data_IF_486591943696
#
_entry.id   IF_486591943696
#
_cell.length_a   1.000
_cell.length_b   1.000
_cell.length_c   1.000
_cell.angle_alpha   90.00
_cell.angle_beta   90.00
_cell.angle_gamma   90.00
#
_symmetry.space_group_name_H-M   'P 1'
#
loop_
_entity.id
_entity.type
_entity.pdbx_description
1 polymer ?
#
# COMPACT_ATOMS: atom_id res chain seq x y z
N UNK A 1 11.06 -18.21 -8.79
CA UNK A 1 9.99 -18.86 -8.01
C UNK A 1 9.70 -20.48 -8.20
N UNK A 2 9.18 -21.40 -7.96
CA UNK A 2 9.06 -22.04 -8.24
C UNK A 2 7.11 -22.52 -8.37
N UNK A 3 7.26 -23.85 -9.83
CA UNK A 3 5.77 -23.70 -10.20
C UNK A 3 5.66 -25.23 -9.88
N UNK A 4 4.39 -25.66 -9.55
CA UNK A 4 3.88 -27.09 -9.13
C UNK A 4 2.45 -27.48 -10.28
N UNK A 5 2.45 -28.64 -10.71
CA UNK A 5 1.51 -28.90 -11.35
C UNK A 5 0.44 -29.28 -10.33
N UNK A 6 -1.36 -28.83 -10.55
CA UNK A 6 -2.45 -29.55 -9.66
C UNK A 6 -2.86 -30.54 -10.77
N UNK A 7 -3.22 -31.73 -10.35
CA UNK A 7 -3.57 -32.82 -11.06
C UNK A 7 -2.59 -33.49 -11.80
N UNK A 8 -3.34 -34.14 -12.81
CA UNK A 8 -2.88 -35.47 -13.71
C UNK A 8 -1.43 -34.52 -14.54
N UNK A 9 -0.22 -34.95 -14.64
CA UNK A 9 0.55 -34.76 -15.16
C UNK A 9 0.77 -35.39 -16.17
N UNK A 10 1.48 -34.41 -17.23
CA UNK A 10 1.26 -34.98 -18.63
C UNK A 10 2.54 -34.08 -19.26
N UNK A 11 3.29 -34.28 -20.30
CA UNK A 11 4.36 -33.24 -21.23
C UNK A 11 4.43 -32.28 -21.19
N UNK A 12 2.72 -32.08 -21.87
CA UNK A 12 2.65 -30.64 -22.32
C UNK A 12 2.52 -29.91 -21.41
N UNK A 13 1.92 -30.46 -20.10
CA UNK A 13 1.85 -29.20 -18.94
C UNK A 13 3.15 -29.10 -18.06
N UNK A 14 4.28 -30.32 -17.77
CA UNK A 14 5.51 -29.76 -17.65
C UNK A 14 6.35 -29.10 -18.49
N UNK A 15 6.31 -28.84 -19.73
CA UNK A 15 6.87 -27.53 -20.53
C UNK A 15 6.00 -26.26 -20.51
N UNK A 16 4.77 -25.90 -20.26
CA UNK A 16 3.78 -25.41 -19.84
C UNK A 16 4.18 -24.33 -18.17
N UNK A 17 4.46 -25.78 -17.45
CA UNK A 17 4.54 -25.44 -16.45
C UNK A 17 6.63 -24.60 -16.10
N UNK A 18 7.61 -25.41 -16.89
CA UNK A 18 8.54 -24.56 -17.15
C UNK A 18 8.80 -22.76 -17.42
N UNK A 19 7.80 -23.26 -18.41
CA UNK A 19 7.88 -21.57 -18.92
C UNK A 19 7.51 -20.70 -18.68
N UNK A 20 6.08 -21.26 -17.94
CA UNK A 20 5.51 -20.07 -17.28
C UNK A 20 6.84 -20.02 -15.87
N UNK A 21 7.39 -21.25 -15.18
CA UNK A 21 8.14 -20.15 -14.08
C UNK A 21 9.30 -19.67 -14.36
N UNK A 22 10.35 -20.11 -15.85
CA UNK A 22 11.03 -19.04 -15.93
C UNK A 22 10.56 -17.83 -16.24
N UNK A 23 9.26 -17.12 -16.95
CA UNK A 23 8.68 -16.20 -17.56
C UNK A 23 8.35 -15.46 -16.20
N UNK A 24 7.82 -15.81 -14.67
CA UNK A 24 7.85 -15.16 -13.45
C UNK A 24 8.97 -14.84 -13.06
N UNK A 25 10.45 -15.82 -13.14
CA UNK A 25 11.85 -15.40 -12.89
C UNK A 25 12.04 -14.48 -13.52
N UNK A 26 12.19 -13.77 -14.69
CA UNK A 26 12.66 -13.28 -15.48
C UNK A 26 11.83 -11.75 -15.56
N UNK A 27 10.64 -12.15 -14.90
CA UNK A 27 9.60 -10.71 -14.83
C UNK A 27 10.10 -9.95 -13.24
N UNK A 28 10.43 -11.44 -12.31
CA UNK A 28 10.65 -10.78 -10.71
C UNK A 28 12.16 -10.56 -10.65
N UNK A 29 13.04 -10.61 -11.27
CA UNK A 29 14.83 -10.69 -10.87
C UNK A 29 15.24 -9.58 -12.18
N UNK A 30 14.65 -9.49 -13.31
CA UNK A 30 14.75 -8.71 -14.45
C UNK A 30 14.18 -7.22 -14.81
N UNK A 31 12.60 -7.73 -14.87
CA UNK A 31 12.15 -6.73 -14.93
C UNK A 31 11.52 -5.59 -14.23
N UNK A 32 11.39 -6.17 -12.67
CA UNK A 32 11.28 -5.37 -11.49
C UNK A 32 12.36 -5.55 -10.79
N UNK A 33 13.08 -4.45 -11.24
CA UNK A 33 14.37 -3.77 -10.62
C UNK A 33 14.37 -3.51 -8.91
N UNK A 34 12.89 -2.40 -9.17
CA UNK A 34 12.67 -2.38 -7.45
C UNK A 34 12.08 -3.94 -6.31
N UNK A 35 12.02 -4.56 -7.00
CA UNK A 35 11.40 -5.78 -6.71
C UNK A 35 12.06 -6.37 -4.81
N UNK A 36 13.50 -6.30 -5.14
CA UNK A 36 14.81 -6.50 -4.33
C UNK A 36 14.74 -5.54 -3.49
N UNK A 37 15.55 -4.82 -3.59
CA UNK A 37 15.16 -4.24 -2.45
C UNK A 37 14.14 -3.33 -1.65
N UNK A 38 13.06 -3.31 -2.39
CA UNK A 38 12.03 -2.87 -1.80
C UNK A 38 11.42 -4.23 -0.68
N UNK A 39 12.12 -5.53 -1.13
CA UNK A 39 11.93 -6.71 -0.81
C UNK A 39 12.60 -6.67 0.91
N UNK A 40 14.24 -6.56 0.77
CA UNK A 40 14.80 -6.36 1.40
C UNK A 40 14.49 -5.01 2.87
N UNK A 41 13.96 -3.48 2.45
CA UNK A 41 13.25 -3.26 2.98
C UNK A 41 12.56 -3.53 3.85
N UNK A 42 11.39 -4.30 3.48
CA UNK A 42 10.50 -4.77 3.68
C UNK A 42 10.70 -5.85 4.78
N UNK A 43 11.65 -6.69 4.53
CA UNK A 43 11.79 -8.04 5.48
C UNK A 43 12.85 -7.35 6.84
N UNK A 44 13.40 -6.09 7.04
CA UNK A 44 13.84 -5.11 8.01
C UNK A 44 12.73 -4.65 8.82
N UNK A 45 11.59 -4.18 7.87
CA UNK A 45 10.48 -3.34 8.73
C UNK A 45 9.15 -4.05 9.70
N UNK A 46 9.23 -5.56 8.90
CA UNK A 46 8.27 -6.83 9.16
C UNK A 46 8.84 -7.30 10.66
N UNK A 47 10.06 -7.87 11.29
CA UNK A 47 10.32 -8.44 13.05
C UNK A 47 10.10 -7.21 13.42
N UNK A 48 10.23 -5.87 13.25
CA UNK A 48 10.23 -4.43 13.83
C UNK A 48 8.79 -3.50 14.42
N UNK A 49 7.76 -3.61 13.53
CA UNK A 49 6.34 -3.34 13.47
C UNK A 49 5.39 -4.25 13.51
N UNK A 50 5.86 -5.31 13.29
CA UNK A 50 5.18 -6.80 12.96
C UNK A 50 3.97 -7.20 12.08
N UNK A 51 3.54 -6.16 10.71
CA UNK A 51 2.98 -5.75 10.41
C UNK A 51 3.66 -4.61 8.91
N UNK A 52 3.79 -5.09 7.70
CA UNK A 52 3.97 -4.75 6.50
C UNK A 52 3.26 -4.92 5.38
N UNK A 53 3.51 -4.32 4.22
CA UNK A 53 2.50 -4.44 2.84
C UNK A 53 3.50 -4.29 1.90
N UNK A 54 3.11 -4.97 0.56
CA UNK A 54 3.55 -5.53 -0.59
C UNK A 54 2.01 -4.44 -1.24
N UNK A 55 2.62 -3.46 -2.14
CA UNK A 55 0.92 -3.15 -2.75
C UNK A 55 1.80 -3.62 -4.49
N UNK A 56 0.94 -4.53 -5.35
CA UNK A 56 1.31 -4.69 -6.70
C UNK A 56 0.11 -3.90 -7.52
N UNK A 57 0.70 -3.80 -8.84
CA UNK A 57 -0.20 -3.11 -9.53
C UNK A 57 0.79 -3.60 -10.94
N UNK A 58 0.00 -2.71 -11.83
CA UNK A 58 0.48 -2.84 -13.50
C UNK A 58 1.50 -1.03 -13.91
N UNK A 59 1.80 -0.73 -14.13
CA UNK A 59 2.31 0.71 -14.20
C UNK A 59 2.33 0.99 -15.48
N UNK A 60 0.82 1.57 -15.87
CA UNK A 60 1.05 1.67 -17.72
C UNK A 60 1.97 2.78 -18.32
N UNK A 61 2.41 3.27 -17.54
CA UNK A 61 3.62 4.50 -17.65
C UNK A 61 5.19 3.79 -17.86
N UNK A 62 5.30 2.61 -17.20
CA UNK A 62 6.23 2.13 -17.14
C UNK A 62 6.14 0.60 -18.08
N UNK A 63 5.13 0.52 -18.73
CA UNK A 63 4.50 -1.24 -19.43
C UNK A 63 4.68 -2.59 -18.68
N UNK A 64 4.80 -2.06 -17.19
CA UNK A 64 5.34 -3.48 -16.54
C UNK A 64 4.42 -3.38 -15.26
N UNK A 65 4.34 -4.99 -14.60
CA UNK A 65 3.98 -5.36 -12.83
C UNK A 65 4.90 -3.81 -12.25
N UNK A 66 4.60 -3.75 -11.25
CA UNK A 66 5.16 -3.23 -10.23
C UNK A 66 5.17 -3.88 -8.91
N UNK A 67 5.97 -4.26 -8.12
CA UNK A 67 6.31 -4.29 -6.41
C UNK A 67 6.61 -3.24 -5.35
N UNK A 68 5.71 -2.55 -4.83
CA UNK A 68 6.08 -1.45 -3.79
C UNK A 68 5.91 -2.02 -2.65
N UNK A 69 7.14 -1.60 -1.69
CA UNK A 69 6.84 -1.77 0.20
C UNK A 69 5.92 -0.70 0.60
N UNK A 70 5.26 -0.97 1.44
CA UNK A 70 4.57 -0.04 1.98
C UNK A 70 4.32 0.05 3.50
N UNK A 71 5.33 0.75 4.24
CA UNK A 71 4.98 0.49 5.75
C UNK A 71 3.16 0.52 6.45
N UNK A 72 3.41 0.00 7.47
CA UNK A 72 2.39 0.24 8.43
C UNK A 72 1.10 1.44 8.71
N UNK A 73 2.60 2.36 8.58
CA UNK A 73 2.32 3.97 8.65
C UNK A 73 1.27 4.59 7.45
N UNK A 74 1.82 4.40 6.19
CA UNK A 74 1.35 4.42 5.11
C UNK A 74 0.27 4.00 4.70
N UNK A 75 -0.50 2.98 5.61
CA UNK A 75 -2.18 2.24 5.09
C UNK A 75 -2.88 1.80 6.16
N UNK A 76 -3.75 2.85 5.85
CA UNK A 76 -5.01 3.41 6.91
C UNK A 76 -6.26 2.45 6.75
N UNK A 77 -6.36 1.31 7.63
CA UNK A 77 -7.88 0.87 7.33
C UNK A 77 -8.83 0.70 8.58
N UNK A 78 -10.02 0.78 8.77
CA UNK A 78 -11.11 0.98 9.57
C UNK A 78 -10.67 -0.08 11.02
N UNK A 79 -11.08 0.59 11.77
CA UNK A 79 -10.87 -0.56 13.46
C UNK A 79 -11.62 -1.53 13.28
N UNK A 80 -12.87 -1.64 12.67
CA UNK A 80 -13.58 -3.18 12.57
C UNK A 80 -12.91 -3.96 11.50
N UNK A 81 -12.17 -3.92 10.34
CA UNK A 81 -11.50 -4.71 9.70
C UNK A 81 -10.64 -5.65 10.38
N UNK A 82 -10.41 -7.16 10.30
CA UNK A 82 -9.57 -8.12 10.45
C UNK A 82 -8.45 -8.44 9.45
N UNK A 83 -9.32 -8.24 8.21
CA UNK A 83 -8.64 -8.64 6.97
C UNK A 83 -8.61 -7.66 6.01
N UNK A 84 -7.51 -7.03 4.81
CA UNK A 84 -7.91 -6.55 3.34
C UNK A 84 -8.78 -6.80 2.86
N UNK A 85 -9.62 -7.99 2.90
CA UNK A 85 -10.75 -8.65 2.20
C UNK A 85 -11.72 -8.07 2.82
N UNK A 86 -12.18 -7.88 4.15
CA UNK A 86 -13.11 -7.31 4.67
C UNK A 86 -12.98 -6.23 5.24
N UNK A 87 -12.45 -5.49 4.82
CA UNK A 87 -11.98 -3.91 4.62
C UNK A 87 -12.76 -3.16 4.26
N UNK A 88 -13.75 -2.15 4.40
CA UNK A 88 -14.55 -1.76 3.62
C UNK A 88 -14.23 -0.29 3.21
N UNK A 89 -13.16 0.44 3.72
CA UNK A 89 -12.23 1.08 3.06
C UNK A 89 -11.07 0.87 3.31
N UNK A 90 -9.51 1.08 2.20
CA UNK A 90 -8.06 0.91 2.41
C UNK A 90 -7.75 2.34 2.20
N UNK A 91 -6.71 3.21 2.34
CA UNK A 91 -6.22 4.21 2.17
C UNK A 91 -5.10 3.81 2.14
N UNK A 92 -4.23 4.01 1.44
CA UNK A 92 -2.79 4.16 0.94
C UNK A 92 -2.49 5.75 0.95
N UNK A 93 -1.37 6.11 2.00
CA UNK A 93 -0.75 7.79 1.88
C UNK A 93 -0.25 7.72 1.38
N UNK A 94 0.27 8.65 -0.25
CA UNK A 94 1.34 8.51 -0.89
C UNK A 94 2.25 10.12 -0.93
N UNK A 95 3.55 10.03 -1.17
CA UNK A 95 4.11 11.02 -1.22
C UNK A 95 4.57 11.15 -2.67
N UNK A 96 4.27 12.36 -2.81
CA UNK A 96 5.23 12.45 -4.72
C UNK A 96 5.82 14.08 -4.85
N UNK A 97 6.28 13.76 -5.48
CA UNK A 97 6.97 15.52 -6.05
C UNK A 97 6.13 15.77 -6.99
N UNK A 98 6.38 17.29 -7.19
CA UNK A 98 5.61 18.01 -7.81
C UNK A 98 5.61 17.88 -9.22
N UNK A 99 6.80 17.12 -9.53
CA UNK A 99 6.99 17.06 -11.20
C UNK A 99 6.38 15.54 -11.75
N UNK A 100 6.46 14.56 -10.59
CA UNK A 100 6.03 13.26 -10.42
C UNK A 100 4.25 13.43 -10.65
N UNK A 101 3.76 14.19 -9.89
CA UNK A 101 2.52 14.53 -10.03
C UNK A 101 2.13 15.37 -11.46
N UNK A 102 3.33 15.87 -11.58
CA UNK A 102 2.93 16.91 -13.15
C UNK A 102 2.85 15.76 -14.15
N UNK A 103 4.08 15.23 -14.19
CA UNK A 103 3.77 13.66 -15.23
C UNK A 103 2.64 12.80 -15.00
N UNK A 104 1.89 12.40 -14.16
CA UNK A 104 0.78 12.29 -13.96
C UNK A 104 -0.27 12.79 -14.62
N UNK A 105 -0.36 14.12 -14.55
CA UNK A 105 -1.67 14.70 -14.91
C UNK A 105 -1.46 15.09 -15.82
N UNK A 106 -0.14 15.02 -17.01
CA UNK A 106 0.02 14.99 -18.13
C UNK A 106 -0.41 13.58 -19.21
N UNK A 107 0.20 12.84 -18.21
CA UNK A 107 0.04 10.98 -18.96
C UNK A 107 -1.82 11.17 -18.81
N UNK A 108 -2.93 11.89 -18.03
CA UNK A 108 -4.09 11.68 -18.28
C UNK A 108 -4.24 10.92 -16.86
N UNK A 109 -3.75 10.46 -16.41
CA UNK A 109 -4.02 9.29 -15.24
C UNK A 109 -4.78 10.33 -13.53
N UNK A 110 -4.29 11.66 -13.68
CA UNK A 110 -4.64 12.25 -12.72
C UNK A 110 -4.77 13.31 -13.58
N UNK A 111 -6.42 14.15 -13.10
CA UNK A 111 -6.97 15.48 -13.54
C UNK A 111 -6.30 16.61 -13.27
N UNK A 112 -6.03 17.26 -14.83
CA UNK A 112 -4.71 18.50 -14.86
C UNK A 112 -5.91 19.74 -13.87
N UNK A 113 -5.29 19.85 -12.72
CA UNK A 113 -6.29 20.87 -11.60
C UNK A 113 -4.55 21.41 -10.98
N UNK A 114 -4.89 23.02 -10.21
CA UNK A 114 -3.97 23.55 -9.67
C UNK A 114 -4.12 22.85 -8.47
N UNK A 115 -3.72 22.92 -7.63
CA UNK A 115 -3.48 21.91 -5.91
C UNK A 115 -2.85 23.11 -5.03
N UNK A 116 -2.63 24.31 -5.62
CA UNK A 116 -1.74 25.17 -4.33
C UNK A 116 0.00 24.37 -3.78
N UNK A 117 0.16 25.25 -2.71
CA UNK A 117 1.72 24.81 -2.43
C UNK A 117 0.74 23.12 -1.39
N UNK A 118 2.08 22.61 -1.15
CA UNK A 118 1.76 21.09 -0.26
C UNK A 118 1.77 22.07 1.07
N UNK A 119 1.13 21.99 1.88
CA UNK A 119 0.69 22.00 3.19
C UNK A 119 1.74 21.05 4.09
N UNK A 120 2.34 22.37 4.71
CA UNK A 120 3.02 21.50 6.11
C UNK A 120 2.52 21.29 6.87
N UNK A 121 2.48 19.89 7.19
CA UNK A 121 1.78 19.08 8.52
C UNK A 121 2.64 19.28 9.40
N UNK A 122 2.60 19.60 10.63
CA UNK A 122 3.37 19.41 11.89
C UNK A 122 2.93 17.69 12.10
N UNK A 123 3.76 16.49 11.95
CA UNK A 123 3.40 15.28 12.11
C UNK A 123 4.56 15.25 13.51
N UNK A 124 4.74 14.74 14.90
CA UNK A 124 4.98 14.34 15.64
C UNK A 124 6.03 13.40 15.68
N UNK A 125 5.19 12.09 15.11
CA UNK A 125 6.41 10.79 14.62
C UNK A 125 7.33 10.59 13.63
N UNK A 126 6.92 11.95 12.57
CA UNK A 126 7.66 12.21 11.27
C UNK A 126 8.89 12.83 11.73
N UNK A 127 8.83 14.34 13.00
CA UNK A 127 9.59 14.57 13.37
C UNK A 127 10.85 14.21 14.06
N UNK A 128 10.15 13.12 14.93
CA UNK A 128 11.21 12.37 15.82
C UNK A 128 11.73 11.44 15.01
N UNK A 129 11.37 11.10 14.01
CA UNK A 129 11.85 10.33 13.19
C UNK A 129 13.02 10.95 12.46
N UNK A 130 13.01 12.00 11.92
CA UNK A 130 13.92 12.74 11.41
C UNK A 130 15.07 13.13 12.45
N UNK A 131 15.14 13.46 13.44
CA UNK A 131 15.30 13.98 14.73
C UNK A 131 16.32 12.65 14.78
N UNK A 132 16.05 11.36 15.14
CA UNK A 132 16.62 10.51 14.85
C UNK A 132 17.45 9.57 13.81
N UNK A 133 17.09 10.16 12.79
CA UNK A 133 18.16 9.74 11.73
C UNK A 133 18.74 11.04 11.16
N UNK A 134 18.73 11.94 12.10
CA UNK A 134 19.85 13.36 12.42
C UNK A 134 19.62 14.46 10.96
N UNK A 135 18.52 14.21 10.00
CA UNK A 135 17.80 15.56 9.37
C UNK A 135 17.53 16.40 10.13
N UNK A 136 18.08 17.40 9.63
CA UNK A 136 17.08 18.82 10.29
C UNK A 136 15.60 18.93 9.35
N UNK A 137 14.69 19.05 9.70
CA UNK A 137 13.66 19.33 8.73
C UNK A 137 13.86 20.88 8.26
N UNK A 138 13.90 21.25 6.87
CA UNK A 138 13.94 22.14 6.41
C UNK A 138 12.46 22.40 6.10
N UNK A 139 11.54 23.40 6.62
CA UNK A 139 10.35 23.92 7.06
C UNK A 139 9.45 23.98 5.76
N UNK A 140 10.13 23.43 4.54
CA UNK A 140 9.43 23.41 3.57
C UNK A 140 9.22 21.76 2.41
N UNK A 141 8.02 21.67 2.84
CA UNK A 141 7.59 20.14 2.24
C UNK A 141 7.63 20.34 0.63
N UNK A 142 8.61 19.49 -0.17
CA UNK A 142 8.33 19.83 -1.35
C UNK A 142 7.43 18.61 -1.86
N UNK A 143 7.05 18.27 -1.30
CA UNK A 143 6.57 16.67 -1.77
C UNK A 143 4.30 16.91 -1.29
N UNK A 144 3.31 17.02 -2.46
CA UNK A 144 2.67 16.47 -1.91
C UNK A 144 1.72 15.28 -1.31
N UNK A 145 1.01 15.09 -0.19
CA UNK A 145 0.65 14.10 -0.03
C UNK A 145 -1.12 13.79 -0.69
N UNK A 146 -0.76 12.42 -1.36
CA UNK A 146 -2.56 12.08 -1.82
C UNK A 146 -2.78 10.72 -0.87
N UNK A 147 -4.18 10.77 -0.87
CA UNK A 147 -4.69 9.28 -0.46
C UNK A 147 -5.52 8.51 -1.70
N UNK A 148 -4.86 7.75 -1.69
CA UNK A 148 -5.50 6.22 -2.63
C UNK A 148 -6.10 5.67 -1.43
N UNK A 149 -8.02 5.77 -1.84
CA UNK A 149 -9.00 5.56 -0.90
C UNK A 149 -9.81 4.17 -1.64
N UNK A 150 -9.50 3.03 -1.45
CA UNK A 150 -10.21 2.16 -1.82
C UNK A 150 -11.44 1.87 -1.63
N UNK A 151 -12.60 1.92 -1.67
CA UNK A 151 -13.88 1.97 -0.83
C UNK A 151 -15.08 2.01 -1.75
N UNK A 152 -15.91 1.27 -1.56
CA UNK A 152 -17.47 0.87 -2.56
C UNK A 152 -17.96 2.28 -1.92
N UNK A 153 -18.43 2.99 -3.62
CA UNK A 153 -19.30 4.24 -3.37
C UNK A 153 -20.47 3.52 -4.39
N UNK A 154 -21.31 4.31 -4.00
CA UNK A 154 -22.51 4.53 -4.68
C UNK A 154 -22.65 5.83 -5.50
N UNK A 155 -22.43 6.06 -6.97
CA UNK A 155 -21.76 7.10 -7.86
C UNK A 155 -23.10 7.48 -8.95
N UNK A 156 -23.69 8.97 -8.84
CA UNK A 156 -24.61 8.89 -10.02
C UNK A 156 -24.47 8.96 -11.02
N UNK A 157 -25.23 8.31 -12.52
CA UNK A 157 -24.85 7.84 -13.35
C UNK A 157 -24.15 6.71 -13.58
N UNK A 158 -23.15 6.32 -12.24
CA UNK A 158 -22.69 4.77 -12.35
C UNK A 158 -23.06 3.82 -11.73
N UNK A 159 -24.03 3.70 -10.82
CA UNK A 159 -24.77 2.97 -10.18
C UNK A 159 -25.00 1.38 -10.56
N UNK A 160 -24.89 0.52 -9.58
CA UNK A 160 -25.49 -0.70 -10.13
C UNK A 160 -27.19 -0.84 -10.21
N UNK A 161 -27.02 -1.55 -11.36
CA UNK A 161 -28.80 -1.62 -12.47
C UNK A 161 -28.95 -3.01 -11.91
N UNK A 162 -30.06 -3.19 -11.42
CA UNK A 162 -30.98 -4.29 -11.59
C UNK A 162 -31.05 -4.79 -13.07
N UNK A 163 -31.70 -5.97 -12.88
CA UNK A 163 -32.31 -6.94 -14.17
C UNK A 163 -33.61 -6.13 -14.97
N UNK A 164 -34.21 -5.02 -14.28
CA UNK A 164 -35.87 -4.54 -14.40
C UNK A 164 -35.16 -3.05 -14.77
N UNK A 165 -33.64 -2.81 -14.88
CA UNK A 165 -33.28 -1.22 -15.24
C UNK A 165 -33.26 0.04 -14.09
N UNK A 166 -33.68 -0.58 -13.04
CA UNK A 166 -33.69 0.57 -12.04
C UNK A 166 -32.77 0.11 -10.99
N UNK A 167 -31.82 1.38 -10.26
CA UNK A 167 -30.69 1.07 -9.36
C UNK A 167 -30.77 0.38 -8.26
N UNK A 168 -30.05 -0.72 -8.06
CA UNK A 168 -29.95 -1.64 -7.05
C UNK A 168 -29.74 -1.00 -5.41
N UNK A 169 -28.64 -0.10 -5.64
CA UNK A 169 -28.35 0.76 -4.00
C UNK A 169 -27.18 0.63 -3.79
N UNK A 170 -26.71 -0.89 -4.57
CA UNK A 170 -25.76 -1.50 -4.21
C UNK A 170 -24.29 -0.59 -4.78
N UNK A 171 -23.30 -0.67 -3.54
CA UNK A 171 -21.92 0.55 -3.74
C UNK A 171 -21.52 -0.77 -4.39
N UNK A 172 -20.70 -0.10 -5.47
CA UNK A 172 -19.31 -0.78 -6.38
C UNK A 172 -18.22 -0.12 -5.99
N UNK A 173 -17.21 -1.29 -6.01
CA UNK A 173 -15.59 -1.04 -5.49
C UNK A 173 -14.99 0.40 -6.56
N UNK A 174 -14.72 1.24 -6.26
CA UNK A 174 -13.70 2.49 -6.75
C UNK A 174 -12.31 2.72 -5.94
N UNK A 175 -11.35 2.88 -6.74
CA UNK A 175 -10.36 3.84 -6.40
C UNK A 175 -10.09 5.12 -6.59
N UNK A 176 -10.50 6.09 -5.60
CA UNK A 176 -10.38 7.85 -5.04
C UNK A 176 -9.31 8.22 -4.86
N UNK A 177 -8.41 8.89 -6.26
CA UNK A 177 -7.15 9.83 -5.04
C UNK A 177 -7.32 11.11 -5.11
N UNK A 178 -7.35 11.72 -3.86
CA UNK A 178 -7.79 12.75 -3.10
C UNK A 178 -6.19 13.67 -2.70
N UNK A 179 -6.03 14.68 -3.08
CA UNK A 179 -4.92 15.31 -2.78
C UNK A 179 -5.24 16.24 -1.55
N UNK A 180 -4.27 16.23 -0.04
CA UNK A 180 -4.38 17.07 0.81
C UNK A 180 -4.50 18.00 0.05
N UNK A 181 -3.03 18.67 0.04
CA UNK A 181 -3.51 20.18 -0.67
C UNK A 181 -4.79 20.06 -1.51
N UNK A 182 -5.44 21.59 -1.29
CA UNK A 182 -6.88 22.09 -1.70
C UNK A 182 -7.84 21.26 -1.26
N UNK A 183 -7.66 20.09 -1.21
CA UNK A 183 -8.95 18.78 -0.64
C UNK A 183 -9.82 18.41 -2.00
N UNK A 184 -9.00 18.11 -2.57
CA UNK A 184 -9.45 18.12 -4.23
C UNK A 184 -9.29 16.64 -5.15
N UNK A 185 -10.26 16.38 -5.28
CA UNK A 185 -10.47 14.92 -6.12
C UNK A 185 -9.38 14.53 -7.54
N UNK A 186 -8.82 14.11 -7.68
CA UNK A 186 -7.55 14.02 -8.79
C UNK A 186 -8.24 12.57 -9.67
N UNK A 187 -8.35 11.57 -9.11
CA UNK A 187 -9.19 10.37 -10.39
C UNK A 187 -10.15 9.85 -9.03
N UNK A 188 -10.88 8.94 -10.22
CA UNK A 188 -11.70 8.18 -9.33
C UNK A 188 -11.88 7.05 -10.53
N UNK A 189 -12.02 5.68 -10.21
CA UNK A 189 -11.46 4.55 -11.04
C UNK A 189 -12.16 3.49 -10.70
N UNK A 190 -12.77 2.63 -11.58
CA UNK A 190 -13.45 1.57 -11.63
C UNK A 190 -12.37 0.38 -10.50
N UNK A 191 -13.08 -0.22 -9.89
CA UNK A 191 -11.84 -1.22 -8.71
C UNK A 191 -12.26 -2.66 -9.47
N UNK A 192 -12.53 -2.92 -10.13
CA UNK A 192 -13.30 -4.52 -10.49
C UNK A 192 -13.30 -4.74 -12.25
N UNK A 193 -13.39 -5.53 -12.24
CA UNK A 193 -12.84 -6.48 -14.04
C UNK A 193 -14.37 -5.84 -14.96
N UNK A 194 -14.52 -5.07 -15.50
CA UNK A 194 -15.43 -4.83 -16.81
C UNK A 194 -16.23 -5.96 -17.04
N UNK A 195 -15.86 -7.00 -17.22
CA UNK A 195 -16.54 -8.72 -17.27
C UNK A 195 -16.60 -9.35 -16.19
N UNK A 196 -16.54 -8.99 -14.76
CA UNK A 196 -16.92 -9.53 -13.62
C UNK A 196 -18.04 -9.17 -13.35
N UNK A 197 -19.17 -10.33 -13.57
CA UNK A 197 -20.46 -9.73 -13.37
C UNK A 197 -20.79 -10.04 -11.83
N UNK A 198 -19.68 -10.26 -10.82
CA UNK A 198 -20.33 -9.93 -9.45
C UNK A 198 -19.57 -8.92 -9.10
N UNK A 199 -18.35 -8.18 -10.14
CA UNK A 199 -17.88 -7.31 -9.38
C UNK A 199 -17.65 -7.17 -8.30
N UNK A 200 -16.15 -7.85 -7.97
CA UNK A 200 -15.09 -8.28 -6.80
C UNK A 200 -14.47 -7.02 -6.97
N UNK A 201 -14.10 -6.46 -6.45
CA UNK A 201 -13.01 -5.43 -5.57
C UNK A 201 -11.47 -6.43 -6.26
N UNK A 202 -10.60 -6.02 -6.89
CA UNK A 202 -9.15 -5.81 -6.95
C UNK A 202 -8.36 -5.75 -5.55
N UNK A 203 -7.74 -6.39 -5.02
CA UNK A 203 -6.96 -6.20 -4.27
C UNK A 203 -5.99 -5.89 -4.61
N UNK A 204 -5.13 -4.77 -4.80
CA UNK A 204 -3.74 -4.49 -4.94
C UNK A 204 -2.93 -4.58 -3.99
N UNK A 205 -2.98 -4.70 -2.35
CA UNK A 205 -2.28 -5.10 -1.52
C UNK A 205 -2.20 -6.48 -0.87
N UNK A 206 -1.27 -6.45 -0.31
CA UNK A 206 -0.74 -7.73 0.40
C UNK A 206 -0.31 -7.20 1.82
N UNK A 207 -0.66 -8.57 2.71
CA UNK A 207 -0.24 -7.96 3.87
C UNK A 207 0.61 -8.84 4.49
N UNK A 208 1.72 -8.70 5.33
CA UNK A 208 2.31 -9.50 5.85
C UNK A 208 2.48 -9.64 7.57
N UNK A 209 2.36 -10.30 7.78
CA UNK A 209 2.58 -10.42 9.42
C UNK A 209 3.65 -11.29 10.35
N UNK A 210 4.70 -10.54 10.95
CA UNK A 210 5.62 -11.46 11.89
C UNK A 210 4.82 -12.43 12.73
N UNK A 211 4.34 -11.74 13.67
CA UNK A 211 3.58 -12.58 14.69
C UNK A 211 2.17 -12.37 14.49
N UNK A 212 1.48 -13.65 13.97
CA UNK A 212 -0.41 -13.10 14.17
C UNK A 212 -1.13 -12.34 15.59
N UNK A 213 -1.52 -10.96 15.46
CA UNK A 213 -2.23 -10.21 16.50
C UNK A 213 -3.73 -10.94 16.53
N UNK A 214 -4.05 -10.20 17.40
CA UNK A 214 -5.94 -10.26 17.75
C UNK A 214 -6.77 -9.49 16.71
N UNK A 215 -6.42 -8.58 15.68
CA UNK A 215 -7.00 -8.06 15.08
C UNK A 215 -6.14 -7.95 13.38
N UNK A 216 -6.31 -6.87 12.69
CA UNK A 216 -5.88 -6.44 11.48
C UNK A 216 -4.05 -6.72 11.56
N UNK A 217 -3.19 -5.79 12.57
CA UNK A 217 -2.13 -5.88 12.52
C UNK A 217 -1.57 -7.06 13.48
N UNK A 218 -0.27 -7.35 12.79
CA UNK A 218 0.38 -8.57 13.63
C UNK A 218 1.24 -7.77 14.87
N UNK A 219 1.91 -8.99 16.02
CA UNK A 219 2.68 -8.28 16.85
C UNK A 219 4.15 -8.28 16.22
N UNK A 220 5.50 -7.50 16.20
CA UNK A 220 6.74 -7.49 16.05
C UNK A 220 7.52 -6.90 17.50
N UNK A 221 8.61 -7.52 17.48
CA UNK A 221 9.95 -7.75 18.55
C UNK A 221 9.60 -6.22 19.06
N UNK A 222 9.18 -4.83 18.75
CA UNK A 222 9.21 -3.90 19.65
C UNK A 222 7.96 -4.06 20.23
N UNK A 223 6.82 -4.52 20.10
CA UNK A 223 5.28 -4.70 21.30
C UNK A 223 6.03 -6.16 22.31
N UNK A 224 6.96 -6.63 21.83
CA UNK A 224 7.33 -7.90 22.67
C UNK A 224 8.25 -7.48 23.82
N UNK A 225 9.65 -6.79 23.49
CA UNK A 225 10.56 -6.79 24.27
C UNK A 225 10.57 -5.28 24.14
N UNK A 226 10.23 -4.50 23.68
CA UNK A 226 10.13 -3.08 23.57
C UNK A 226 10.00 -3.02 26.02
N UNK A 227 8.83 -2.58 26.13
CA UNK A 227 8.83 -2.93 27.70
C UNK A 227 10.24 -3.29 28.17
N UNK A 228 10.76 -4.58 28.36
CA UNK A 228 11.86 -4.79 29.19
C UNK A 228 13.33 -4.09 28.52
N UNK A 229 13.34 -3.27 27.39
CA UNK A 229 14.31 -2.74 27.13
C UNK A 229 14.34 -1.65 27.57
N UNK A 230 13.27 -0.65 27.56
CA UNK A 230 12.70 0.31 28.43
C UNK A 230 13.33 0.11 29.95
N UNK A 231 12.83 -0.37 30.52
CA UNK A 231 13.38 -0.80 32.06
C UNK A 231 14.85 -1.12 32.31
N UNK A 232 15.27 -2.03 31.51
CA UNK A 232 16.87 -2.07 31.54
C UNK A 232 16.97 -1.06 31.01
N UNK A 233 17.31 0.03 30.14
CA UNK A 233 17.70 1.23 29.61
C UNK A 233 17.39 2.41 31.05
N UNK A 234 16.41 2.31 31.93
CA UNK A 234 16.16 2.72 33.35
C UNK A 234 16.81 2.54 34.18
N UNK A 235 17.30 1.25 34.59
CA UNK A 235 17.80 0.66 35.40
C UNK A 235 19.43 0.89 34.77
N UNK A 236 19.81 1.15 34.30
CA UNK A 236 21.18 1.43 33.46
C UNK A 236 21.58 3.15 33.81
N UNK A 237 20.75 4.00 33.58
CA UNK A 237 21.05 5.41 33.94
C UNK A 237 20.72 5.69 35.36
N UNK A 238 19.95 5.18 36.17
CA UNK A 238 19.99 5.11 37.61
C UNK A 238 21.24 4.34 38.15
N UNK A 239 21.72 3.25 38.00
CA UNK A 239 23.16 3.18 37.94
C UNK A 239 24.13 4.10 37.72
N UNK A 240 24.14 4.47 36.30
CA UNK A 240 24.75 5.82 36.46
C UNK A 240 25.01 7.33 37.12
N UNK A 241 23.76 7.10 37.35
CA UNK A 241 23.35 8.52 38.14
C UNK A 241 23.95 8.18 39.61
N UNK A 242 23.77 6.90 40.14
CA UNK A 242 24.36 6.55 41.41
C UNK A 242 26.00 6.56 41.88
N UNK A 243 26.76 6.23 40.42
CA UNK A 243 27.96 5.94 40.56
C UNK A 243 28.64 7.37 40.67
#
# INVERSE_FOLDING_TARGET
>A
VRTQILGAVDVAKEEQSKRVKDFMNYQIMDQMKEYEPEFDQMLFYLPLSGSTFKKVYYDDLLGRAVSKFVPADDLIVPYSANSLEDAEAVIHVIKISENDLRKQQVAGFYRDIELGSPPVTENQLQDKKLELEGIARDGQEDQYTLYEVHTNLDLEGYEDMGGDGEPTGIKLPYVVTVSQAGQKVLSIRRNYGEQDPLRKKVNYFVQFKFLPGTGFYGFGLIHMIGGLTRTATAALRQLLDAG
#
